data_IF_633343165786
#
_entry.id   IF_633343165786
#
_cell.length_a   1.000
_cell.length_b   1.000
_cell.length_c   1.000
_cell.angle_alpha   90.00
_cell.angle_beta   90.00
_cell.angle_gamma   90.00
#
_symmetry.space_group_name_H-M   'P 1'
#
loop_
_entity.id
_entity.type
_entity.pdbx_description
1 polymer ?
#
# COMPACT_ATOMS: atom_id res chain seq x y z
N UNK A 1 -14.01 -9.15 -17.65
CA UNK A 1 -13.14 -8.55 -16.50
C UNK A 1 -12.31 -7.19 -16.56
N UNK A 2 -12.95 -6.30 -15.71
CA UNK A 2 -11.91 -4.64 -16.24
C UNK A 2 -10.51 -4.78 -15.12
N UNK A 3 -9.28 -4.84 -15.86
CA UNK A 3 -8.25 -5.25 -15.60
C UNK A 3 -8.42 -4.01 -14.14
N UNK A 4 -7.96 -3.68 -12.88
CA UNK A 4 -7.71 -3.19 -12.00
C UNK A 4 -6.03 -2.59 -11.83
N UNK A 5 -5.72 -1.08 -11.59
CA UNK A 5 -4.17 -0.33 -11.48
C UNK A 5 -4.39 0.13 -10.48
N UNK A 6 -3.06 -0.35 -9.02
CA UNK A 6 -3.41 0.06 -7.95
C UNK A 6 -2.27 1.06 -7.94
N UNK A 7 -2.53 2.34 -7.83
CA UNK A 7 -1.42 3.38 -7.53
C UNK A 7 -0.93 3.81 -6.77
N UNK A 8 0.81 3.56 -6.59
CA UNK A 8 1.06 4.26 -4.74
C UNK A 8 2.37 5.10 -5.13
N UNK A 9 2.41 6.07 -4.47
CA UNK A 9 3.53 6.40 -4.14
C UNK A 9 5.21 5.93 -4.80
N UNK A 10 5.37 4.78 -4.30
CA UNK A 10 6.85 4.28 -3.72
C UNK A 10 6.90 2.49 -4.39
N UNK A 11 7.87 2.05 -3.92
CA UNK A 11 7.81 1.14 -4.01
C UNK A 11 7.59 -0.06 -2.44
N UNK A 12 7.98 0.70 -1.74
CA UNK A 12 7.52 0.30 -0.22
C UNK A 12 6.08 -0.04 -0.17
N UNK A 13 5.20 0.89 -0.58
CA UNK A 13 3.87 1.03 -0.75
C UNK A 13 3.62 0.02 -0.86
N UNK A 14 3.90 -0.57 -2.69
CA UNK A 14 3.65 -1.76 -3.34
C UNK A 14 3.91 -2.79 -2.79
N UNK A 15 4.94 -3.02 -2.13
CA UNK A 15 5.32 -3.94 -1.26
C UNK A 15 4.48 -4.89 -0.28
N UNK A 16 3.86 -3.73 0.47
CA UNK A 16 2.67 -3.90 1.77
C UNK A 16 1.66 -3.97 1.35
N UNK A 17 1.04 -3.50 0.20
CA UNK A 17 -0.02 -3.89 -0.26
C UNK A 17 0.15 -5.67 -1.11
N UNK A 18 0.89 -5.51 -1.53
CA UNK A 18 0.87 -7.12 -1.79
C UNK A 18 1.12 -7.78 -1.01
N UNK A 19 1.56 -7.75 -0.23
CA UNK A 19 2.09 -8.52 1.20
C UNK A 19 0.51 -8.67 2.24
N UNK A 20 -0.25 -7.44 2.66
CA UNK A 20 -1.72 -7.48 2.67
C UNK A 20 -2.55 -8.66 1.61
N UNK A 21 -2.41 -8.23 0.65
CA UNK A 21 -3.03 -9.00 0.01
C UNK A 21 -2.96 -10.40 -0.31
N UNK A 22 -1.36 -11.03 -0.35
CA UNK A 22 -1.39 -12.24 -0.29
C UNK A 22 -1.79 -12.87 1.43
N UNK A 23 -1.70 -12.03 2.19
CA UNK A 23 -1.94 -12.65 3.32
C UNK A 23 -3.57 -12.83 3.53
N UNK A 24 -4.66 -12.16 2.79
CA UNK A 24 -5.95 -12.38 3.05
C UNK A 24 -6.15 -13.04 1.95
N UNK A 25 -5.15 -13.93 0.78
CA UNK A 25 -5.53 -15.08 0.01
C UNK A 25 -5.80 -14.46 -1.09
N UNK A 26 -5.26 -12.76 -1.34
CA UNK A 26 -5.67 -12.52 -3.21
C UNK A 26 -4.74 -13.00 -3.99
N UNK A 27 -5.15 -13.67 -5.18
CA UNK A 27 -4.00 -13.85 -6.62
C UNK A 27 -4.13 -12.50 -7.28
N UNK A 28 -3.81 -11.72 -7.36
CA UNK A 28 -3.43 -10.67 -8.13
C UNK A 28 -3.75 -10.98 -9.47
N UNK A 29 -2.71 -11.84 -9.82
CA UNK A 29 -2.71 -12.54 -11.00
C UNK A 29 -4.00 -12.68 -11.79
N UNK A 30 -4.82 -13.54 -11.01
CA UNK A 30 -6.43 -13.78 -11.36
C UNK A 30 -7.05 -13.08 -11.44
N UNK A 31 -6.94 -12.05 -10.67
CA UNK A 31 -7.89 -11.14 -10.10
C UNK A 31 -7.35 -9.94 -11.15
N UNK A 32 -6.31 -9.60 -12.22
CA UNK A 32 -6.14 -8.80 -13.06
C UNK A 32 -5.50 -7.53 -12.26
N UNK A 33 -5.02 -7.87 -10.88
CA UNK A 33 -4.99 -6.76 -10.41
C UNK A 33 -3.29 -6.35 -10.26
N UNK A 34 -3.19 -5.03 -10.81
CA UNK A 34 -1.73 -4.73 -10.63
C UNK A 34 -1.21 -3.57 -9.44
N UNK A 35 -0.48 -3.58 -9.09
CA UNK A 35 0.16 -2.56 -7.85
C UNK A 35 1.51 -1.85 -8.65
N UNK A 36 1.02 -0.69 -8.83
CA UNK A 36 2.09 0.51 -9.70
C UNK A 36 2.56 1.19 -9.02
N UNK A 37 4.23 1.11 -8.43
CA UNK A 37 4.52 2.32 -8.04
C UNK A 37 4.98 3.66 -8.74
N UNK A 38 4.94 4.83 -8.47
CA UNK A 38 5.12 5.74 -9.54
C UNK A 38 5.86 6.48 -9.47
N UNK A 39 7.07 6.13 -8.10
CA UNK A 39 8.45 6.61 -8.53
C UNK A 39 8.07 8.27 -7.80
N UNK A 40 7.50 8.34 -6.55
CA UNK A 40 6.62 9.55 -6.72
C UNK A 40 5.24 10.41 -7.09
N UNK A 41 4.55 11.00 -5.89
CA UNK A 41 3.12 11.62 -6.28
C UNK A 41 3.32 12.31 -7.30
N UNK A 42 3.89 13.15 -8.14
CA UNK A 42 3.89 14.35 -9.16
C UNK A 42 3.84 13.56 -10.20
N UNK A 43 4.48 11.88 -10.19
CA UNK A 43 4.63 11.35 -11.59
C UNK A 43 2.76 10.36 -11.97
N UNK A 44 2.11 10.85 -10.99
CA UNK A 44 0.52 10.48 -11.00
C UNK A 44 -0.36 10.82 -12.41
N UNK A 45 0.20 11.59 -13.28
CA UNK A 45 -0.50 12.25 -14.23
C UNK A 45 -0.52 11.78 -15.15
N UNK A 46 1.11 10.98 -15.49
CA UNK A 46 1.52 9.99 -16.57
C UNK A 46 0.68 8.70 -16.62
N UNK A 47 0.98 8.54 -15.33
CA UNK A 47 -0.36 7.41 -14.55
C UNK A 47 -1.89 6.89 -15.27
N UNK A 48 -2.07 8.17 -15.02
CA UNK A 48 -3.64 8.26 -15.10
C UNK A 48 -3.99 8.05 -16.81
N UNK A 49 -2.87 9.14 -17.31
CA UNK A 49 -3.41 8.54 -19.13
C UNK A 49 -2.83 7.38 -19.58
N UNK A 50 -1.88 6.27 -18.90
CA UNK A 50 -1.53 5.30 -19.48
C UNK A 50 -2.69 4.34 -19.22
N UNK A 51 -3.38 4.36 -17.90
CA UNK A 51 -4.00 3.04 -17.66
C UNK A 51 -5.20 3.60 -16.75
N UNK A 52 -5.92 5.26 -17.37
CA UNK A 52 -7.04 5.89 -16.85
C UNK A 52 -8.07 5.52 -18.06
N UNK A 53 -9.45 6.16 -18.06
CA UNK A 53 -10.58 6.56 -19.41
C UNK A 53 -9.81 6.60 -20.75
N UNK A 54 -9.16 7.85 -20.42
CA UNK A 54 -8.16 7.65 -22.16
C UNK A 54 -7.07 6.66 -22.90
N UNK A 55 -6.66 5.81 -21.90
CA UNK A 55 -5.52 5.13 -22.44
C UNK A 55 -6.07 3.56 -21.98
N UNK A 56 -5.40 2.54 -21.26
CA UNK A 56 -5.81 1.62 -21.05
C UNK A 56 -7.68 1.50 -20.73
N UNK A 57 -8.04 2.35 -20.32
CA UNK A 57 -9.44 2.43 -19.39
C UNK A 57 -9.15 0.96 -18.19
N UNK A 58 -8.20 1.33 -17.42
CA UNK A 58 -8.11 0.51 -16.03
C UNK A 58 -8.97 0.64 -15.22
N UNK A 59 -9.67 -0.29 -14.41
CA UNK A 59 -10.18 0.53 -12.43
C UNK A 59 -9.15 1.05 -12.22
N UNK A 60 -9.22 2.60 -11.46
CA UNK A 60 -7.80 3.08 -10.90
C UNK A 60 -8.48 2.90 -9.68
N UNK A 61 -7.67 2.56 -8.48
CA UNK A 61 -6.92 2.31 -7.04
C UNK A 61 -6.13 2.81 -6.48
N UNK A 62 -5.88 3.72 -5.67
CA UNK A 62 -4.66 4.12 -4.84
C UNK A 62 -4.34 4.33 -3.52
N UNK A 63 -3.39 4.37 -3.22
CA UNK A 63 -2.91 5.24 -1.67
C UNK A 63 -1.87 6.32 -1.67
N UNK A 64 -2.15 6.88 -1.05
CA UNK A 64 -1.61 8.14 -1.15
C UNK A 64 -1.23 8.87 0.49
N UNK A 65 -0.19 9.75 0.46
CA UNK A 65 -0.39 11.09 1.74
C UNK A 65 -1.08 12.15 1.77
N UNK A 66 -1.88 11.98 3.26
CA UNK A 66 -2.39 13.45 3.49
C UNK A 66 -2.01 14.31 2.26
N UNK A 67 -0.77 14.88 2.94
CA UNK A 67 0.20 16.07 2.13
C UNK A 67 -0.40 16.32 0.41
N UNK A 68 -0.64 14.90 -0.22
CA UNK A 68 -0.41 14.71 -1.67
C UNK A 68 -2.00 14.75 -1.74
N UNK A 69 -3.14 14.41 -0.88
CA UNK A 69 -4.22 14.10 -1.33
C UNK A 69 -5.13 15.40 -2.63
N UNK A 70 -4.85 16.45 -2.18
CA UNK A 70 -5.19 17.37 -2.84
C UNK A 70 -4.38 17.35 -4.82
N UNK A 71 -3.11 17.57 -4.60
CA UNK A 71 -2.78 17.07 -5.70
C UNK A 71 -3.16 16.02 -6.55
N UNK A 72 -3.45 14.93 -5.84
CA UNK A 72 -4.14 13.72 -6.60
C UNK A 72 -5.83 14.07 -6.81
N UNK A 73 -6.39 14.58 -6.05
CA UNK A 73 -7.93 14.59 -6.68
C UNK A 73 -7.90 15.92 -7.89
N UNK A 74 -6.25 16.72 -7.95
CA UNK A 74 -6.87 17.98 -9.22
C UNK A 74 -6.57 17.04 -9.96
N UNK A 75 -5.47 15.80 -9.91
CA UNK A 75 -5.14 15.45 -10.98
C UNK A 75 -6.03 14.06 -11.79
N UNK A 76 -6.77 13.46 -10.95
CA UNK A 76 -7.69 12.92 -10.66
C UNK A 76 -8.68 13.77 -11.90
N UNK A 77 -9.59 14.43 -11.18
CA UNK A 77 -10.50 15.47 -12.22
C UNK A 77 -9.60 15.65 -13.84
N UNK A 78 -8.56 16.48 -13.96
CA UNK A 78 -8.12 16.46 -14.86
C UNK A 78 -8.25 15.38 -15.79
N UNK A 79 -8.00 14.30 -15.59
CA UNK A 79 -7.64 12.81 -16.06
C UNK A 79 -9.50 12.32 -16.86
N UNK A 80 -10.46 13.00 -15.77
CA UNK A 80 -11.89 12.64 -16.33
C UNK A 80 -12.39 11.07 -15.14
N UNK A 81 -11.88 11.28 -14.65
CA UNK A 81 -12.45 10.00 -13.00
C UNK A 81 -13.64 10.80 -12.85
N UNK A 82 -14.30 11.94 -13.25
CA UNK A 82 -15.41 12.43 -12.67
C UNK A 82 -15.02 13.20 -10.95
N UNK A 83 -15.78 13.91 -10.79
CA UNK A 83 -16.65 14.68 -9.59
C UNK A 83 -16.07 13.52 -8.25
N UNK A 84 -15.57 13.84 -7.21
CA UNK A 84 -16.10 12.80 -6.03
C UNK A 84 -14.82 13.55 -4.97
N UNK A 85 -15.01 12.73 -3.58
CA UNK A 85 -13.95 12.40 -2.74
C UNK A 85 -12.94 11.82 -3.63
N UNK A 86 -11.58 11.65 -3.08
CA UNK A 86 -10.75 10.71 -3.10
C UNK A 86 -11.27 9.09 -2.83
N UNK A 87 -11.37 8.64 -1.88
CA UNK A 87 -12.37 8.01 -1.20
C UNK A 87 -13.50 7.19 -2.55
N UNK A 88 -14.26 7.96 -2.74
CA UNK A 88 -15.38 7.50 -3.87
C UNK A 88 -14.82 7.07 -5.32
N UNK A 89 -13.58 7.90 -5.30
CA UNK A 89 -12.48 7.40 -6.43
C UNK A 89 -11.89 5.88 -6.54
N UNK A 90 -11.75 5.62 -4.99
CA UNK A 90 -11.19 4.38 -4.77
C UNK A 90 -9.86 4.67 -4.40
N UNK A 91 -9.63 5.97 -4.05
CA UNK A 91 -7.93 6.05 -3.67
C UNK A 91 -8.51 6.59 -1.88
N UNK A 92 -7.40 6.16 -1.33
CA UNK A 92 -7.20 5.73 0.07
C UNK A 92 -5.93 6.77 0.60
N UNK A 93 -6.04 6.92 1.99
CA UNK A 93 -5.67 8.56 2.18
C UNK A 93 -4.75 8.06 3.28
N UNK A 94 -3.18 7.82 3.36
CA UNK A 94 -2.47 7.66 4.92
C UNK A 94 -2.61 9.56 5.87
N UNK A 95 -3.01 9.01 7.11
CA UNK A 95 -2.99 10.00 7.58
C UNK A 95 -1.04 11.06 7.74
N UNK A 96 -0.30 10.34 7.62
CA UNK A 96 1.01 10.80 7.47
C UNK A 96 1.65 10.25 6.03
N UNK A 97 2.39 8.94 6.39
CA UNK A 97 2.02 8.03 5.75
C UNK A 97 2.46 6.41 5.98
N UNK A 98 2.32 5.71 5.21
CA UNK A 98 2.22 4.00 5.86
C UNK A 98 2.84 3.55 6.06
N UNK A 99 4.10 4.05 6.94
CA UNK A 99 4.84 3.42 7.71
C UNK A 99 4.56 3.84 8.76
N UNK A 100 4.08 5.10 9.13
CA UNK A 100 3.29 5.80 10.21
C UNK A 100 2.16 5.15 10.79
N UNK A 101 1.21 4.55 9.91
CA UNK A 101 -0.07 3.82 10.07
C UNK A 101 0.44 2.71 10.78
N UNK A 102 1.49 1.94 10.08
CA UNK A 102 1.74 0.29 10.51
C UNK A 102 2.22 0.36 11.83
N UNK A 103 3.34 1.68 12.60
CA UNK A 103 3.72 1.66 13.40
C UNK A 103 2.86 2.11 14.66
N UNK A 104 1.95 2.86 14.27
CA UNK A 104 0.74 2.73 14.91
C UNK A 104 -0.02 2.30 15.67
N UNK A 105 -0.54 0.99 14.32
CA UNK A 105 -0.95 -0.35 14.29
C UNK A 105 -0.55 -1.28 14.90
N UNK A 106 1.05 -1.62 14.98
CA UNK A 106 1.38 -2.28 15.19
C UNK A 106 2.03 -2.04 16.81
N UNK A 107 2.30 -1.40 17.09
CA UNK A 107 2.90 -0.43 18.40
C UNK A 107 4.50 -0.57 18.77
N UNK A 108 5.41 0.28 19.41
CA UNK A 108 6.82 0.06 19.07
C UNK A 108 6.94 -0.89 19.45
N UNK A 109 6.42 -1.99 20.60
CA UNK A 109 7.40 -3.22 20.94
C UNK A 109 7.07 -4.04 19.61
N UNK A 110 6.15 -4.16 19.20
CA UNK A 110 5.98 -5.38 18.28
C UNK A 110 7.08 -4.91 17.24
N UNK A 111 7.51 -3.56 16.32
CA UNK A 111 7.79 -2.92 15.85
C UNK A 111 9.25 -3.33 16.21
N UNK A 112 9.99 -3.24 17.45
CA UNK A 112 11.20 -3.46 17.72
C UNK A 112 11.53 -5.03 17.74
N UNK A 113 10.36 -5.72 18.18
CA UNK A 113 10.92 -7.06 17.70
C UNK A 113 11.11 -7.99 16.45
N UNK A 114 10.21 -6.95 15.62
CA UNK A 114 10.70 -7.48 13.93
C UNK A 114 12.22 -5.88 13.45
N UNK A 115 12.40 -5.38 14.23
CA UNK A 115 13.76 -4.99 14.11
C UNK A 115 15.50 -5.73 14.79
N UNK A 116 14.77 -6.53 15.68
CA UNK A 116 15.80 -7.47 16.81
C UNK A 116 16.09 -8.76 15.89
N UNK A 117 14.57 -9.37 14.85
CA UNK A 117 14.28 -10.29 14.53
C UNK A 117 15.13 -9.67 13.16
N UNK A 118 15.31 -8.61 12.70
CA UNK A 118 16.45 -8.58 11.57
C UNK A 118 17.75 -8.30 12.26
N UNK A 119 18.18 -8.16 13.13
CA UNK A 119 19.39 -8.31 13.89
C UNK A 119 20.21 -6.68 13.84
N UNK A 120 19.05 -5.94 13.59
CA UNK A 120 19.53 -4.59 13.31
C UNK A 120 19.34 -3.45 14.34
N UNK A 121 18.54 -4.38 15.88
CA UNK A 121 18.13 -3.49 16.86
C UNK A 121 19.40 -2.43 17.67
N UNK A 122 21.00 -3.17 17.30
CA UNK A 122 21.99 -2.34 17.86
C UNK A 122 21.93 -0.92 17.24
N UNK A 123 21.68 -1.08 15.76
CA UNK A 123 21.75 0.45 14.74
C UNK A 123 20.58 0.95 15.49
N UNK A 124 19.62 0.68 15.79
CA UNK A 124 18.14 1.33 15.79
C UNK A 124 18.67 2.42 17.29
N UNK A 125 19.23 1.40 18.84
CA UNK A 125 19.63 1.93 19.78
C UNK A 125 21.09 3.21 19.50
N UNK A 126 21.76 2.86 18.29
CA UNK A 126 22.89 4.22 18.32
C UNK A 126 22.04 5.20 17.65
N UNK A 127 20.69 5.27 16.69
CA UNK A 127 19.66 5.89 16.20
C UNK A 127 19.39 7.16 17.70
N UNK A 128 18.91 5.98 18.34
CA UNK A 128 18.09 6.62 19.65
C UNK A 128 19.01 7.65 20.47
N UNK A 129 20.03 7.79 20.34
CA UNK A 129 21.31 8.81 20.84
C UNK A 129 21.87 10.02 20.35
N UNK A 130 21.24 9.87 18.36
CA UNK A 130 21.38 10.97 18.02
C UNK A 130 20.95 12.38 18.88
N UNK A 131 20.86 13.51 18.85
CA UNK A 131 20.57 14.72 19.28
C UNK A 131 19.37 14.93 18.77
N UNK A 132 19.49 14.61 17.90
CA UNK A 132 17.79 15.09 16.83
C UNK A 132 16.76 14.34 17.39
N UNK A 133 17.20 13.43 17.88
CA UNK A 133 15.68 12.48 17.95
C UNK A 133 15.64 11.93 19.06
N UNK A 134 17.06 11.52 19.95
CA UNK A 134 16.87 11.52 21.70
C UNK A 134 15.82 11.76 22.31
N UNK A 135 15.25 13.23 22.11
CA UNK A 135 14.25 13.81 22.66
C UNK A 135 12.99 13.26 22.34
N UNK A 136 13.18 13.01 21.04
CA UNK A 136 11.68 12.53 20.24
C UNK A 136 10.95 11.35 20.44
N UNK A 137 10.03 11.22 20.40
CA UNK A 137 9.22 10.14 20.66
C UNK A 137 9.51 8.65 20.01
N UNK A 138 9.50 7.60 20.24
CA UNK A 138 9.66 6.20 19.75
C UNK A 138 9.18 5.74 18.34
N UNK A 139 8.38 6.38 18.52
CA UNK A 139 6.66 6.61 16.56
C UNK A 139 8.19 7.00 15.80
N UNK A 140 8.50 8.31 16.34
CA UNK A 140 8.94 9.16 15.46
C UNK A 140 10.70 8.81 14.75
N UNK A 141 11.23 8.26 16.50
CA UNK A 141 12.40 7.45 16.01
C UNK A 141 12.46 6.42 15.68
N UNK A 142 11.49 5.41 15.30
CA UNK A 142 11.29 4.37 14.44
C UNK A 142 10.53 4.41 13.20
N UNK A 143 10.02 5.77 12.94
CA UNK A 143 9.95 6.61 11.38
C UNK A 143 11.08 7.02 10.95
N UNK A 144 12.07 7.38 11.37
CA UNK A 144 13.11 8.02 10.81
C UNK A 144 14.02 6.63 10.65
N UNK A 145 14.15 5.92 11.52
CA UNK A 145 15.05 4.48 11.36
C UNK A 145 14.94 3.72 10.11
N UNK A 146 13.41 3.89 9.58
CA UNK A 146 13.09 3.38 8.04
C UNK A 146 13.23 4.45 7.24
N UNK A 147 12.69 5.70 7.48
CA UNK A 147 13.27 6.93 6.30
C UNK A 147 14.76 7.03 6.33
N UNK A 148 15.35 6.85 7.53
CA UNK A 148 16.82 7.34 7.00
C UNK A 148 17.93 6.67 6.39
N UNK A 149 18.03 5.04 6.03
CA UNK A 149 18.61 4.62 5.45
C UNK A 149 18.18 4.10 3.69
N UNK A 150 18.83 4.27 2.97
CA UNK A 150 18.12 3.59 1.79
C UNK A 150 17.82 2.34 1.55
N UNK A 151 16.60 2.06 1.13
CA UNK A 151 15.87 0.64 1.04
C UNK A 151 15.57 0.15 2.00
N UNK A 152 15.41 1.07 3.57
CA UNK A 152 14.93 0.46 4.43
C UNK A 152 13.36 0.18 4.77
N UNK A 153 12.65 1.65 3.62
CA UNK A 153 11.37 1.58 3.95
C UNK A 153 10.83 0.31 3.00
N UNK A 154 11.65 -0.12 1.95
CA UNK A 154 10.83 -0.84 0.92
C UNK A 154 11.63 -2.51 1.64
N UNK A 155 12.56 -2.69 2.40
CA UNK A 155 13.02 -3.62 3.19
C UNK A 155 11.75 -4.01 4.85
N UNK A 156 11.34 -3.19 5.05
CA UNK A 156 10.67 -3.02 6.09
C UNK A 156 9.02 -3.37 6.08
N UNK A 157 8.61 -2.70 4.84
CA UNK A 157 7.16 -2.55 4.45
C UNK A 157 6.31 -4.11 4.65
N UNK A 158 6.86 -5.34 3.86
CA UNK A 158 6.23 -6.33 4.00
C UNK A 158 6.59 -6.89 5.02
N UNK A 159 7.44 -6.75 6.01
CA UNK A 159 7.80 -7.38 7.48
C UNK A 159 6.55 -6.62 8.09
N UNK A 160 6.61 -5.33 8.54
CA UNK A 160 5.70 -4.93 9.41
C UNK A 160 4.32 -5.46 8.74
N UNK A 161 3.87 -6.03 7.58
CA UNK A 161 2.63 -5.79 7.19
C UNK A 161 2.36 -7.42 7.60
N UNK A 162 3.47 -8.15 7.44
CA UNK A 162 3.30 -9.70 7.80
C UNK A 162 2.99 -10.09 8.91
N UNK A 163 2.98 -8.62 10.34
CA UNK A 163 3.27 -9.30 11.80
C UNK A 163 2.10 -8.37 12.31
N UNK A 164 1.09 -8.25 11.10
CA UNK A 164 -0.29 -7.53 11.47
C UNK A 164 -0.96 -8.35 12.05
N UNK A 165 -1.70 -8.16 12.85
CA UNK A 165 -2.94 -9.10 13.10
C UNK A 165 -3.82 -9.30 12.48
N UNK A 166 -4.62 -10.70 12.20
CA UNK A 166 -5.80 -10.95 11.48
C UNK A 166 -6.69 -9.56 11.85
N UNK A 167 -7.18 -9.03 10.41
CA UNK A 167 -8.64 -8.25 10.77
C UNK A 167 -8.34 -6.79 11.02
N UNK A 168 -6.56 -6.79 11.67
CA UNK A 168 -6.00 -5.52 12.14
C UNK A 168 -5.04 -4.42 11.16
N UNK A 169 -5.22 -4.60 10.16
CA UNK A 169 -3.96 -3.60 9.26
C UNK A 169 -4.47 -2.05 9.13
N UNK A 170 -3.82 -1.66 8.98
CA UNK A 170 -4.53 0.51 8.90
C UNK A 170 -5.50 0.41 7.97
N UNK A 171 -6.10 1.24 8.70
CA UNK A 171 -7.29 1.75 7.88
C UNK A 171 -7.55 1.57 6.00
N UNK A 172 -6.53 2.64 6.02
CA UNK A 172 -6.02 2.86 4.52
C UNK A 172 -5.73 1.76 3.60
N UNK A 173 -5.15 0.92 4.17
CA UNK A 173 -4.54 -0.62 3.67
C UNK A 173 -5.34 -1.26 3.07
N UNK A 174 -6.34 -1.45 4.84
CA UNK A 174 -7.33 -2.54 4.37
C UNK A 174 -8.07 -2.05 3.41
N UNK A 175 -9.10 -0.49 3.67
CA UNK A 175 -9.86 -0.66 2.39
C UNK A 175 -9.27 -0.58 0.91
N UNK A 176 -8.41 -0.35 0.97
CA UNK A 176 -7.74 -0.52 -0.52
C UNK A 176 -8.05 -1.92 -1.12
N UNK A 177 -7.52 -2.84 -0.09
CA UNK A 177 -7.52 -4.53 -0.31
C UNK A 177 -8.93 -4.68 -0.63
N UNK A 178 -9.58 -4.52 0.78
CA UNK A 178 -10.85 -4.89 0.11
C UNK A 178 -11.96 -4.18 -0.68
N UNK A 179 -10.83 -3.34 -1.89
CA UNK A 179 -11.82 -2.57 -3.07
C UNK A 179 -11.14 -3.61 -4.41
N UNK A 180 -10.44 -4.87 -4.24
CA UNK A 180 -9.81 -5.86 -4.74
C UNK A 180 -11.47 -6.31 -5.35
N UNK A 181 -10.95 -7.07 -6.74
CA UNK A 181 -12.14 -7.38 -7.55
C UNK A 181 -12.20 -9.17 -6.59
N UNK A 182 -13.26 -9.68 -5.93
CA UNK A 182 -13.51 -11.07 -5.79
C UNK A 182 -12.84 -11.99 -6.94
N UNK A 183 -11.99 -12.77 -6.51
CA UNK A 183 -11.91 -14.15 -7.22
C UNK A 183 -13.30 -14.54 -8.31
N UNK A 184 -13.26 -14.05 -9.79
CA UNK A 184 -14.32 -14.57 -10.18
C UNK A 184 -14.34 -16.48 -9.98
N UNK A 185 -15.20 -16.92 -8.83
CA UNK A 185 -15.29 -18.09 -9.28
C UNK A 185 -15.15 -19.09 -9.88
N UNK A 186 -14.13 -19.78 -10.44
CA UNK A 186 -13.43 -20.70 -11.60
C UNK A 186 -14.64 -21.24 -12.24
N UNK A 187 -15.12 -20.94 -13.58
CA UNK A 187 -16.48 -21.41 -14.20
C UNK A 187 -16.74 -22.60 -13.96
N UNK A 188 -17.66 -22.98 -12.99
CA UNK A 188 -17.81 -24.78 -13.22
C UNK A 188 -17.82 -25.39 -14.20
N UNK A 189 -16.95 -26.72 -14.20
CA UNK A 189 -16.54 -27.73 -14.95
C UNK A 189 -17.46 -28.23 -15.41
N UNK A 190 -18.48 -27.76 -16.14
CA UNK A 190 -19.79 -28.57 -16.98
C UNK A 190 -19.18 -30.18 -16.89
N UNK A 191 -19.34 -30.99 -16.33
CA UNK A 191 -18.62 -32.37 -16.89
C UNK A 191 -19.78 -32.86 -18.18
N UNK A 192 -19.14 -33.10 -18.98
CA UNK A 192 -19.87 -32.94 -20.78
C UNK A 192 -20.07 -34.49 -20.80
N UNK A 193 -21.67 -34.62 -20.11
CA UNK A 193 -22.52 -35.89 -20.46
C UNK A 193 -21.80 -36.18 -22.22
N UNK A 194 -21.11 -37.30 -22.39
CA UNK A 194 -21.49 -37.93 -23.29
C UNK A 194 -22.12 -39.19 -23.64
N UNK A 195 -22.81 -38.93 -25.03
CA UNK A 195 -24.23 -40.02 -25.00
C UNK A 195 -23.49 -41.54 -25.56
N UNK A 196 -24.20 -42.43 -24.46
CA UNK A 196 -24.48 -43.99 -25.18
C UNK A 196 -23.17 -44.63 -26.18
#
# INVERSE_FOLDING_TARGET
MQATTVLVEGESDRLAVEALALGLGHNLAAEQVAVVPMGGATSIGRYLRRFGPGGAGHRLLGLCDAAESTFIARALGRAGLGPGTLASLGFQICSSDLEDELIRCLGVECVLGIIEAQGELPSFRLLQRQPSLRDRTETAQLHRFFGGRSGNKIRYAPLLVRALPAGHAPEPLARLVACFPAAAAAAASTPHSGPR
#
